data_IF_469742389533
#
_entry.id   IF_469742389533
#
_cell.length_a   1.000
_cell.length_b   1.000
_cell.length_c   1.000
_cell.angle_alpha   90.00
_cell.angle_beta   90.00
_cell.angle_gamma   90.00
#
_symmetry.space_group_name_H-M   'P 1'
#
loop_
_entity.id
_entity.type
_entity.pdbx_description
1 polymer ?
#
# COMPACT_ATOMS: atom_id res chain seq x y z
N UNK A 1 -12.84 29.81 -3.35
CA UNK A 1 -13.14 28.99 -1.93
C UNK A 1 -11.66 30.04 -1.27
N UNK A 2 -12.14 30.55 -0.24
CA UNK A 2 -11.54 31.57 0.71
C UNK A 2 -10.31 31.13 1.46
N UNK A 3 -9.14 31.54 1.35
CA UNK A 3 -7.95 31.52 2.22
C UNK A 3 -8.21 30.89 3.97
N UNK A 4 -9.07 31.40 4.14
CA UNK A 4 -9.86 30.55 5.55
C UNK A 4 -10.35 29.15 5.70
N UNK A 5 -10.95 28.67 4.81
CA UNK A 5 -11.50 27.34 5.14
C UNK A 5 -9.92 25.55 4.94
N UNK A 6 -8.96 26.99 4.23
CA UNK A 6 -7.87 25.81 3.94
C UNK A 6 -6.87 25.94 5.31
N UNK A 7 -6.85 27.02 6.27
CA UNK A 7 -6.59 27.43 7.05
C UNK A 7 -7.45 26.70 8.58
N UNK A 8 -8.67 26.38 8.68
CA UNK A 8 -9.20 25.45 9.49
C UNK A 8 -9.34 24.03 9.16
N UNK A 9 -8.65 23.62 7.75
CA UNK A 9 -8.04 22.00 6.90
C UNK A 9 -7.05 21.89 7.75
N UNK A 10 -5.76 22.94 7.54
CA UNK A 10 -4.42 22.49 8.18
C UNK A 10 -4.14 22.61 9.76
N UNK A 11 -5.15 23.40 10.32
CA UNK A 11 -5.78 23.40 11.92
C UNK A 11 -5.97 22.32 12.86
N UNK A 12 -7.22 21.36 11.71
CA UNK A 12 -7.38 20.22 12.00
C UNK A 12 -6.78 18.78 11.87
N UNK A 13 -6.19 18.74 10.60
CA UNK A 13 -4.95 17.99 10.16
C UNK A 13 -3.89 18.10 10.98
N UNK A 14 -3.12 19.06 11.23
CA UNK A 14 -2.19 19.48 12.15
C UNK A 14 -2.38 18.35 14.07
N UNK A 15 -3.88 18.95 14.52
CA UNK A 15 -4.40 18.82 15.62
C UNK A 15 -4.45 16.59 15.85
N UNK A 16 -5.14 16.38 14.44
CA UNK A 16 -5.23 15.16 14.54
C UNK A 16 -3.79 14.11 14.29
N UNK A 17 -2.66 15.06 13.58
CA UNK A 17 -1.58 13.91 13.41
C UNK A 17 -0.78 14.66 14.44
N UNK A 18 -1.09 15.21 15.59
CA UNK A 18 0.07 15.12 16.83
C UNK A 18 -0.39 14.56 17.44
N UNK A 19 -2.24 13.95 17.50
CA UNK A 19 -2.98 13.02 18.68
C UNK A 19 -2.48 11.44 18.43
N UNK A 20 -1.84 11.61 16.81
CA UNK A 20 -1.18 10.17 16.48
C UNK A 20 0.41 9.68 16.40
N UNK A 21 0.45 11.06 17.25
CA UNK A 21 1.93 10.89 17.03
C UNK A 21 2.95 11.09 15.87
N UNK A 22 2.60 12.02 15.22
CA UNK A 22 2.72 12.61 13.80
C UNK A 22 3.12 13.93 13.96
N UNK A 23 4.22 14.55 12.93
CA UNK A 23 4.06 16.36 12.97
C UNK A 23 4.03 16.47 11.47
N UNK A 24 3.08 17.57 11.45
CA UNK A 24 3.15 18.15 9.75
C UNK A 24 4.34 19.13 9.60
N UNK A 25 5.38 18.67 8.72
CA UNK A 25 6.43 19.68 9.24
C UNK A 25 6.86 20.33 7.70
N UNK A 26 5.98 20.00 6.85
CA UNK A 26 5.26 21.22 5.29
C UNK A 26 3.79 20.65 4.88
N UNK A 27 3.28 22.61 4.42
CA UNK A 27 2.00 22.37 3.85
C UNK A 27 2.07 23.48 2.54
N UNK A 28 1.58 22.89 1.59
CA UNK A 28 1.94 22.58 0.12
C UNK A 28 0.47 23.32 -0.75
N UNK A 29 -0.08 24.20 -1.12
CA UNK A 29 -1.23 23.93 -2.06
C UNK A 29 -0.72 23.34 -3.35
N UNK A 30 -1.33 22.49 -3.94
CA UNK A 30 -1.33 21.78 -4.87
C UNK A 30 -2.78 21.85 -5.39
N UNK A 31 -2.52 21.33 -6.56
CA UNK A 31 -3.93 20.48 -7.63
C UNK A 31 -4.10 19.21 -8.13
N UNK A 32 -5.19 18.56 -7.87
CA UNK A 32 -5.32 16.83 -7.97
C UNK A 32 -5.69 16.75 -9.81
N UNK A 33 -5.49 15.77 -10.64
CA UNK A 33 -5.38 15.37 -11.87
C UNK A 33 -6.51 16.63 -12.38
N UNK A 34 -7.40 17.07 -11.88
CA UNK A 34 -8.68 17.70 -12.90
C UNK A 34 -8.49 19.04 -12.74
N UNK A 35 -7.50 19.61 -11.52
CA UNK A 35 -6.97 21.07 -11.57
C UNK A 35 -7.80 21.59 -10.43
N UNK A 36 -8.36 21.09 -9.77
CA UNK A 36 -8.98 21.29 -8.62
C UNK A 36 -8.13 21.43 -7.19
N UNK A 37 -7.87 22.74 -6.10
CA UNK A 37 -7.28 22.73 -5.24
C UNK A 37 -7.40 21.46 -3.65
N UNK A 38 -6.12 21.23 -4.22
CA UNK A 38 -6.04 20.23 -2.54
C UNK A 38 -4.74 20.85 -2.00
N UNK A 39 -4.25 20.47 -0.77
CA UNK A 39 -3.28 20.77 0.51
C UNK A 39 -2.54 19.21 0.60
N UNK A 40 -1.56 19.54 0.35
CA UNK A 40 -0.63 18.87 0.50
C UNK A 40 0.09 18.43 1.74
N UNK A 41 0.10 17.54 2.43
CA UNK A 41 0.35 17.67 3.95
C UNK A 41 1.61 16.75 4.29
N UNK A 42 2.62 17.53 4.65
CA UNK A 42 4.43 16.27 4.73
C UNK A 42 3.98 16.08 6.27
N UNK A 43 3.53 14.57 6.11
CA UNK A 43 3.61 14.30 7.87
C UNK A 43 5.07 13.42 7.95
N UNK A 44 5.95 13.96 9.61
CA UNK A 44 6.72 13.05 10.09
C UNK A 44 6.60 12.87 11.22
N UNK A 45 7.47 11.16 11.23
CA UNK A 45 6.97 10.93 12.63
C UNK A 45 7.80 11.61 13.98
N UNK A 46 6.76 11.85 14.81
CA UNK A 46 7.44 12.90 15.95
C UNK A 46 8.64 12.45 16.58
N UNK A 47 9.42 10.96 17.02
CA UNK A 47 9.96 10.81 17.19
C UNK A 47 11.54 10.70 16.18
N UNK A 48 10.62 10.83 14.78
CA UNK A 48 11.94 10.64 14.19
C UNK A 48 11.53 11.37 12.42
N UNK A 49 12.11 13.02 12.70
CA UNK A 49 11.05 13.66 11.60
C UNK A 49 12.10 13.30 10.11
N UNK A 50 12.84 12.51 9.96
CA UNK A 50 13.45 11.91 8.45
C UNK A 50 12.28 10.94 8.45
N UNK A 51 11.68 10.55 9.14
CA UNK A 51 10.40 9.87 8.18
C UNK A 51 9.44 10.22 7.99
N UNK A 52 8.83 10.50 6.89
CA UNK A 52 7.77 11.35 6.39
C UNK A 52 6.81 10.32 5.41
N UNK A 53 5.71 11.19 5.28
CA UNK A 53 4.62 10.49 4.31
C UNK A 53 4.27 11.62 3.81
N UNK A 54 3.41 11.93 2.73
CA UNK A 54 2.43 12.42 1.96
C UNK A 54 0.80 12.42 1.96
N UNK A 55 0.28 13.49 2.70
CA UNK A 55 -1.15 12.95 2.96
C UNK A 55 -2.12 14.22 2.43
N UNK A 56 -2.45 13.59 0.89
CA UNK A 56 -3.11 14.95 -0.06
C UNK A 56 -4.37 15.06 0.29
N UNK A 57 -5.00 15.95 0.46
CA UNK A 57 -6.89 16.40 0.71
C UNK A 57 -7.51 17.25 0.02
N UNK A 58 -8.43 17.26 -0.97
CA UNK A 58 -8.69 17.77 -1.20
C UNK A 58 -9.64 19.38 -0.24
N UNK A 59 -9.41 20.58 -0.63
CA UNK A 59 -9.42 21.60 -0.09
C UNK A 59 -10.87 21.96 0.16
N UNK A 60 -11.65 20.74 -0.29
CA UNK A 60 -13.29 21.18 -0.16
C UNK A 60 -13.87 19.69 1.12
N UNK A 61 -12.64 19.03 1.70
CA UNK A 61 -12.86 17.84 2.81
C UNK A 61 -13.51 18.27 3.81
N UNK A 62 -14.29 18.16 4.34
CA UNK A 62 -14.56 18.08 5.58
C UNK A 62 -14.31 17.19 6.73
N UNK A 63 -13.08 17.63 6.99
CA UNK A 63 -12.38 16.99 7.98
C UNK A 63 -12.91 16.79 9.19
N UNK A 64 -14.07 18.00 10.13
CA UNK A 64 -14.49 17.77 11.48
C UNK A 64 -16.07 17.00 11.20
N UNK A 65 -16.05 16.16 10.01
CA UNK A 65 -17.58 15.20 10.21
C UNK A 65 -17.59 14.15 10.70
N UNK A 66 -18.38 13.62 11.78
CA UNK A 66 -18.27 12.93 12.84
C UNK A 66 -17.97 11.24 12.16
N UNK A 67 -18.65 10.89 10.95
CA UNK A 67 -18.39 10.03 10.11
C UNK A 67 -17.12 9.79 9.34
N UNK A 68 -16.09 10.74 9.27
CA UNK A 68 -15.21 10.76 8.66
C UNK A 68 -14.16 10.78 9.28
N UNK A 69 -14.32 11.64 10.46
CA UNK A 69 -12.75 11.82 11.64
C UNK A 69 -12.66 10.54 12.14
N UNK A 70 -13.37 9.50 12.82
CA UNK A 70 -12.86 8.21 12.90
C UNK A 70 -11.77 7.77 12.05
N UNK A 71 -11.99 7.80 10.99
CA UNK A 71 -11.70 6.83 9.84
C UNK A 71 -9.69 7.58 9.34
N UNK A 72 -10.17 8.95 9.54
CA UNK A 72 -8.68 9.53 9.36
C UNK A 72 -8.07 9.74 10.55
N UNK A 73 -8.33 9.40 11.91
CA UNK A 73 -7.63 9.33 12.99
C UNK A 73 -7.23 7.72 13.46
N UNK A 74 -7.97 6.78 12.34
CA UNK A 74 -7.39 5.41 12.10
C UNK A 74 -6.28 5.46 11.44
N UNK A 75 -6.36 5.81 10.25
CA UNK A 75 -5.09 6.35 9.11
C UNK A 75 -3.98 7.12 9.48
N UNK A 76 -3.89 8.11 10.78
CA UNK A 76 -3.03 8.78 11.08
C UNK A 76 -2.10 7.82 11.90
N UNK A 77 -2.70 6.53 12.76
CA UNK A 77 -2.06 5.89 13.86
C UNK A 77 -2.00 4.78 13.19
N UNK A 78 -2.27 4.56 12.14
CA UNK A 78 -1.26 3.39 11.42
C UNK A 78 -0.29 4.39 10.46
N UNK A 79 -0.32 5.52 10.11
CA UNK A 79 0.89 5.91 9.50
C UNK A 79 2.22 5.86 10.30
N UNK A 80 1.37 6.35 11.70
CA UNK A 80 2.65 6.52 12.29
C UNK A 80 3.29 5.43 12.84
N UNK A 81 2.45 4.29 13.16
CA UNK A 81 3.09 2.76 13.35
C UNK A 81 3.72 2.54 12.16
N UNK A 82 3.33 2.74 10.99
CA UNK A 82 4.40 2.62 9.78
C UNK A 82 5.24 2.95 9.00
N UNK A 83 5.74 4.34 10.06
CA UNK A 83 6.67 5.51 9.66
C UNK A 83 8.10 4.76 10.42
N UNK A 84 7.79 3.64 11.65
CA UNK A 84 8.74 2.96 12.14
C UNK A 84 9.59 2.39 11.20
N UNK A 85 9.26 1.52 10.36
CA UNK A 85 9.27 0.31 9.05
C UNK A 85 10.72 1.60 8.65
N UNK A 86 11.97 0.34 8.27
CA UNK A 86 12.88 1.07 7.41
C UNK A 86 12.74 1.08 5.98
N UNK A 87 11.66 0.95 5.20
CA UNK A 87 10.95 1.33 4.14
C UNK A 87 9.38 1.24 4.23
N UNK A 88 8.85 3.01 4.92
CA UNK A 88 7.11 2.32 4.87
C UNK A 88 6.69 2.82 3.55
N UNK A 89 6.95 2.86 2.23
CA UNK A 89 6.65 2.69 1.45
C UNK A 89 6.57 1.20 0.64
N UNK A 90 7.42 0.46 1.24
CA UNK A 90 7.41 -1.03 0.98
C UNK A 90 6.14 -1.89 1.25
N UNK A 91 5.47 -2.93 0.46
CA UNK A 91 4.80 -3.54 0.78
C UNK A 91 5.16 -4.74 0.17
N UNK A 92 4.87 -6.40 0.50
CA UNK A 92 4.99 -7.69 -0.10
C UNK A 92 3.46 -8.17 -0.63
N UNK A 93 3.57 -8.58 -1.87
CA UNK A 93 2.75 -9.58 -2.49
C UNK A 93 2.55 -10.88 -1.91
N UNK A 94 1.28 -11.61 -2.10
CA UNK A 94 1.14 -12.80 -1.73
C UNK A 94 2.31 -14.06 -2.12
N UNK A 95 2.84 -14.25 -3.73
CA UNK A 95 3.52 -14.44 -4.37
C UNK A 95 5.04 -13.73 -4.37
N UNK A 96 5.50 -13.05 -3.05
CA UNK A 96 6.54 -12.72 -2.44
C UNK A 96 7.37 -11.88 -3.66
N UNK A 97 6.50 -10.33 -4.31
CA UNK A 97 7.27 -9.58 -4.77
C UNK A 97 7.06 -8.56 -3.49
N UNK A 98 8.46 -7.73 -3.36
CA UNK A 98 8.76 -6.55 -2.56
C UNK A 98 8.34 -5.08 -3.91
N UNK A 99 7.28 -4.40 -3.29
CA UNK A 99 6.89 -3.27 -3.86
C UNK A 99 6.80 -2.42 -3.23
N UNK A 100 7.47 -1.09 -3.79
CA UNK A 100 7.57 0.50 -3.40
C UNK A 100 5.95 1.05 -3.98
N UNK A 101 5.59 2.20 -3.21
CA UNK A 101 4.31 2.44 -3.46
C UNK A 101 4.57 3.96 -3.77
N UNK A 102 4.64 4.64 -4.46
CA UNK A 102 4.77 6.44 -4.89
C UNK A 102 4.22 6.89 -5.74
N UNK A 103 4.03 8.12 -5.37
CA UNK A 103 3.26 9.22 -6.89
C UNK A 103 2.32 8.77 -6.81
N UNK A 104 1.26 8.41 -5.98
CA UNK A 104 -0.01 8.38 -6.07
C UNK A 104 -0.39 9.84 -6.11
N UNK A 105 -1.37 10.16 -7.08
CA UNK A 105 -2.16 11.68 -7.25
C UNK A 105 -3.35 11.33 -6.91
N UNK A 106 -3.76 11.95 -5.10
CA UNK A 106 -4.80 12.19 -4.65
C UNK A 106 -5.73 12.93 -4.55
N UNK A 107 -7.12 13.56 -4.61
CA UNK A 107 -8.18 12.37 -4.47
C UNK A 107 -8.50 11.59 -5.71
N UNK A 108 -8.97 10.54 -5.77
CA UNK A 108 -9.92 10.09 -6.69
C UNK A 108 -10.35 11.20 -7.46
N UNK A 109 -10.30 11.24 -8.94
CA UNK A 109 -11.10 11.92 -9.90
C UNK A 109 -11.74 11.29 -10.89
N UNK A 110 -13.02 12.18 -11.76
CA UNK A 110 -13.77 11.62 -12.54
C UNK A 110 -12.80 11.00 -13.91
N UNK A 111 -13.19 10.03 -14.63
CA UNK A 111 -12.48 9.93 -16.18
C UNK A 111 -13.04 10.88 -17.08
N UNK A 112 -12.06 11.36 -17.64
CA UNK A 112 -12.37 12.37 -18.97
C UNK A 112 -12.76 12.05 -20.20
N UNK A 113 -12.44 10.23 -20.10
CA UNK A 113 -12.85 9.37 -21.30
C UNK A 113 -14.63 8.92 -21.40
N UNK A 114 -15.64 9.54 -20.88
CA UNK A 114 -16.83 9.69 -20.62
C UNK A 114 -16.94 7.70 -20.23
N UNK A 115 -15.93 7.59 -19.37
CA UNK A 115 -16.28 6.19 -18.47
C UNK A 115 -17.10 6.32 -17.14
N UNK A 116 -17.96 6.02 -16.88
CA UNK A 116 -18.53 6.16 -15.07
C UNK A 116 -17.30 5.49 -14.21
N UNK A 117 -16.38 5.74 -14.37
CA UNK A 117 -15.68 5.52 -13.12
C UNK A 117 -14.56 6.88 -12.94
N UNK A 118 -14.40 6.83 -11.48
CA UNK A 118 -13.42 7.13 -10.53
C UNK A 118 -11.87 6.76 -10.65
N UNK A 119 -11.10 7.45 -10.93
CA UNK A 119 -9.64 6.97 -11.17
C UNK A 119 -8.76 7.23 -10.19
N UNK A 120 -7.68 7.20 -9.53
CA UNK A 120 -6.38 7.41 -9.07
C UNK A 120 -5.15 6.90 -9.72
N UNK A 121 -4.15 7.72 -10.23
CA UNK A 121 -2.95 7.20 -11.01
C UNK A 121 -1.79 7.10 -9.32
N UNK A 122 -0.71 6.33 -9.90
CA UNK A 122 0.74 5.95 -8.74
C UNK A 122 1.45 5.46 -9.82
N UNK A 123 2.27 5.32 -9.27
CA UNK A 123 3.50 4.39 -9.40
C UNK A 123 4.19 2.72 -8.42
N UNK A 124 4.19 1.83 -9.13
CA UNK A 124 5.05 0.44 -8.13
C UNK A 124 6.79 0.76 -8.76
N UNK A 125 7.04 0.16 -7.81
CA UNK A 125 8.39 -0.49 -8.27
C UNK A 125 8.73 -1.53 -7.70
N UNK A 126 9.69 -2.56 -8.11
CA UNK A 126 10.05 -3.89 -7.55
C UNK A 126 11.06 -3.36 -6.60
N UNK A 127 11.47 -3.64 -5.24
CA UNK A 127 12.37 -2.92 -4.50
C UNK A 127 13.36 -5.02 -4.06
N UNK A 128 13.83 -5.45 -4.61
CA UNK A 128 15.36 -6.55 -4.24
C UNK A 128 16.42 -5.86 -3.63
N UNK A 129 16.32 -4.53 -3.43
CA UNK A 129 17.84 -4.18 -2.57
C UNK A 129 18.78 -3.96 -3.70
N UNK A 130 18.58 -4.10 -4.89
CA UNK A 130 19.81 -3.90 -5.92
C UNK A 130 19.01 -2.65 -6.98
N UNK A 131 19.73 -2.28 -8.08
CA UNK A 131 18.92 -0.95 -8.55
C UNK A 131 17.62 -1.40 -9.46
N UNK A 132 16.78 -1.16 -8.72
CA UNK A 132 14.90 -0.90 -8.81
C UNK A 132 14.90 -0.31 -10.52
N UNK A 133 15.14 -1.15 -11.59
CA UNK A 133 14.62 -0.52 -12.82
C UNK A 133 13.35 -1.19 -13.32
N UNK A 134 12.79 -1.84 -12.51
CA UNK A 134 11.32 -2.51 -12.88
C UNK A 134 10.33 -1.62 -12.01
N UNK A 135 9.55 -1.30 -12.90
CA UNK A 135 8.19 -0.41 -12.21
C UNK A 135 7.04 -0.59 -13.09
N UNK A 136 5.73 -0.32 -12.90
CA UNK A 136 4.47 -0.17 -13.20
C UNK A 136 3.60 1.16 -12.78
N UNK A 137 3.23 1.87 -13.94
CA UNK A 137 2.67 2.98 -13.24
C UNK A 137 1.28 2.38 -13.32
N UNK A 138 0.33 3.09 -12.97
CA UNK A 138 -0.83 2.23 -12.11
C UNK A 138 -2.04 3.21 -12.67
N UNK A 139 -3.00 3.05 -13.01
CA UNK A 139 -4.44 3.83 -12.98
C UNK A 139 -5.46 2.60 -12.18
N UNK A 140 -5.64 3.09 -10.84
CA UNK A 140 -6.47 1.98 -10.12
C UNK A 140 -8.52 2.91 -10.60
N UNK A 141 -9.21 2.15 -11.15
CA UNK A 141 -10.26 2.59 -11.36
C UNK A 141 -11.06 2.18 -10.11
N UNK A 142 -12.01 2.79 -10.06
CA UNK A 142 -13.04 3.02 -8.98
C UNK A 142 -14.75 2.63 -9.86
N UNK A 143 -15.43 1.96 -9.76
CA UNK A 143 -17.17 2.10 -10.52
C UNK A 143 -17.48 3.05 -9.44
N UNK A 144 -18.49 3.66 -10.19
CA UNK A 144 -19.73 4.23 -9.42
C UNK A 144 -20.08 3.63 -8.09
N UNK A 145 -20.68 2.57 -8.55
CA UNK A 145 -21.48 1.80 -7.62
C UNK A 145 -20.23 1.01 -7.01
N UNK A 146 -19.16 0.93 -6.51
CA UNK A 146 -17.79 0.75 -5.94
C UNK A 146 -18.06 2.20 -4.83
N UNK A 147 -18.13 3.77 -5.64
CA UNK A 147 -17.92 4.85 -4.80
C UNK A 147 -19.01 5.40 -3.48
N UNK A 148 -20.39 4.51 -3.58
CA UNK A 148 -21.16 4.41 -3.00
C UNK A 148 -20.46 3.61 -1.62
N UNK A 149 -19.85 2.38 -1.28
CA UNK A 149 -19.21 2.21 -0.34
C UNK A 149 -18.13 2.41 0.11
N UNK A 150 -17.44 3.50 -0.69
CA UNK A 150 -16.16 4.65 0.23
C UNK A 150 -16.74 5.77 0.79
N UNK A 151 -16.27 5.55 1.79
CA UNK A 151 -16.39 6.59 2.65
C UNK A 151 -16.18 8.67 2.26
N UNK A 152 -15.27 8.48 1.52
CA UNK A 152 -14.79 9.66 0.48
C UNK A 152 -13.70 9.27 0.02
N UNK A 153 -13.38 9.98 -1.19
CA UNK A 153 -12.54 9.86 -2.61
C UNK A 153 -11.19 10.26 -2.10
N UNK A 154 -11.19 10.43 -1.10
CA UNK A 154 -9.46 10.88 -0.23
C UNK A 154 -8.50 9.93 0.26
N UNK A 155 -7.44 10.09 0.33
CA UNK A 155 -6.25 9.18 0.60
C UNK A 155 -6.62 8.13 2.03
N UNK A 156 -6.91 8.91 3.15
CA UNK A 156 -7.00 8.18 4.21
C UNK A 156 -7.83 7.16 3.86
N UNK A 157 -8.93 7.22 3.19
CA UNK A 157 -10.12 6.38 3.20
C UNK A 157 -9.52 5.31 1.83
N UNK A 158 -8.95 5.66 1.15
CA UNK A 158 -9.03 4.79 -0.46
C UNK A 158 -7.42 4.07 -0.69
N UNK A 159 -6.50 4.54 0.10
CA UNK A 159 -4.69 4.21 0.05
C UNK A 159 -4.44 2.55 0.51
N UNK A 160 -5.68 2.38 1.88
CA UNK A 160 -5.18 0.79 1.87
C UNK A 160 -5.85 -0.35 0.96
N UNK A 161 -7.30 0.08 0.32
CA UNK A 161 -7.41 -1.18 -0.57
C UNK A 161 -7.06 -0.67 -1.88
N UNK A 162 -6.93 0.59 -2.09
CA UNK A 162 -5.92 0.47 -3.54
C UNK A 162 -4.37 -0.35 -3.41
N UNK A 163 -3.90 -0.30 -2.18
CA UNK A 163 -2.65 -0.68 -2.67
C UNK A 163 -2.14 -2.12 -2.19
N UNK A 164 -3.48 -3.08 -1.50
CA UNK A 164 -4.32 -4.27 -1.63
C UNK A 164 -4.81 -4.83 -3.12
N UNK A 165 -5.23 -3.91 -3.64
CA UNK A 165 -6.11 -4.30 -5.24
C UNK A 165 -4.88 -4.20 -6.07
N UNK A 166 -3.47 -3.53 -6.03
CA UNK A 166 -2.55 -3.72 -6.87
C UNK A 166 -1.75 -4.69 -6.54
N UNK A 167 -1.48 -4.98 -5.39
CA UNK A 167 -1.00 -6.06 -4.97
C UNK A 167 -1.68 -7.31 -5.46
N UNK A 168 -3.11 -7.39 -5.40
CA UNK A 168 -3.99 -8.14 -6.26
C UNK A 168 -3.52 -9.11 -7.10
N UNK A 169 -3.89 -7.58 -8.05
CA UNK A 169 -3.97 -7.71 -9.70
C UNK A 169 -2.37 -8.17 -10.07
N UNK A 170 -1.67 -7.77 -9.06
CA UNK A 170 -0.05 -8.06 -9.60
C UNK A 170 -0.01 -10.10 -9.15
N UNK A 171 -0.62 -10.17 -8.19
CA UNK A 171 -0.60 -11.79 -8.25
C UNK A 171 -1.30 -12.80 -9.04
N UNK A 172 -2.18 -11.68 -9.70
CA UNK A 172 -3.21 -12.27 -10.81
C UNK A 172 -2.57 -12.07 -12.18
N UNK A 173 -1.31 -11.93 -12.13
CA UNK A 173 -0.63 -12.00 -13.64
C UNK A 173 -1.32 -10.85 -14.33
N UNK A 174 -1.81 -10.00 -13.96
CA UNK A 174 -3.17 -8.69 -14.52
C UNK A 174 -2.02 -7.26 -14.80
N UNK A 175 -0.96 -7.48 -13.79
CA UNK A 175 -0.17 -6.44 -13.84
C UNK A 175 1.70 -7.03 -14.17
N UNK A 176 2.16 -5.97 -15.07
CA UNK A 176 3.20 -6.20 -15.53
C UNK A 176 4.64 -5.20 -15.48
N UNK A 177 5.24 -5.93 -14.90
CA UNK A 177 6.73 -4.72 -14.38
C UNK A 177 7.85 -4.55 -15.63
N UNK A 178 7.53 -3.41 -15.99
CA UNK A 178 7.78 -3.34 -17.08
C UNK A 178 8.68 -1.32 -17.03
N UNK A 179 9.83 -1.38 -18.54
CA UNK A 179 9.65 0.21 -18.98
C UNK A 179 9.46 0.83 -19.69
N UNK A 180 8.04 0.47 -19.16
CA UNK A 180 6.53 1.32 -20.35
C UNK A 180 6.31 2.40 -19.83
N UNK A 181 5.97 4.12 -20.25
CA UNK A 181 5.20 4.71 -19.50
C UNK A 181 3.78 4.76 -19.65
N UNK A 182 3.34 3.53 -19.99
CA UNK A 182 1.76 3.17 -20.05
C UNK A 182 1.54 3.22 -18.91
N UNK A 183 0.05 3.62 -18.44
CA UNK A 183 -0.49 3.52 -17.35
C UNK A 183 -1.02 1.92 -17.16
N UNK A 184 -0.70 0.96 -16.63
CA UNK A 184 -1.51 -0.66 -16.21
C UNK A 184 -2.97 -0.08 -15.55
N UNK A 185 -4.06 -0.59 -15.93
CA UNK A 185 -5.51 -0.89 -14.96
C UNK A 185 -5.36 -1.71 -14.10
N UNK A 186 -5.82 -1.26 -12.99
CA UNK A 186 -5.97 -1.56 -11.62
C UNK A 186 -7.42 -1.61 -11.32
N UNK A 187 -8.37 -3.01 -11.81
CA UNK A 187 -9.77 -2.44 -11.28
C UNK A 187 -9.79 -2.83 -10.00
N UNK A 188 -10.53 -1.90 -8.98
CA UNK A 188 -11.77 -1.85 -7.96
C UNK A 188 -12.41 -2.02 -8.22
N UNK A 189 -13.20 -2.80 -8.11
CA UNK A 189 -14.85 -3.34 -8.25
C UNK A 189 -14.94 -4.23 -6.45
N UNK A 190 -16.21 -4.27 -6.98
CA UNK A 190 -17.49 -4.87 -6.01
C UNK A 190 -16.61 -6.44 -5.27
N UNK A 191 -16.33 -7.07 -6.13
CA UNK A 191 -15.61 -8.37 -6.28
C UNK A 191 -14.26 -8.38 -5.34
N UNK A 192 -13.67 -7.10 -4.63
CA UNK A 192 -13.22 -6.73 -3.32
C UNK A 192 -13.80 -6.80 -2.10
N UNK A 193 -15.36 -6.38 -2.12
CA UNK A 193 -15.64 -5.60 -0.80
C UNK A 193 -17.24 -6.88 -1.04
N UNK A 194 -17.84 -7.54 0.17
CA UNK A 194 -18.51 -7.85 1.15
C UNK A 194 -19.81 -7.00 1.55
N UNK A 195 -20.62 -6.72 0.74
CA UNK A 195 -21.60 -5.72 1.16
C UNK A 195 -22.69 -6.51 2.61
N UNK A 196 -22.38 -7.72 2.60
CA UNK A 196 -23.18 -8.14 3.98
C UNK A 196 -22.39 -8.10 5.02
N UNK A 197 -20.81 -7.80 4.53
CA UNK A 197 -19.97 -8.37 5.93
C UNK A 197 -19.09 -6.62 5.99
N UNK A 198 -19.96 -5.88 5.08
CA UNK A 198 -18.93 -4.69 5.25
C UNK A 198 -17.58 -4.26 5.01
N UNK A 199 -17.10 -5.59 4.50
CA UNK A 199 -15.38 -5.56 4.62
C UNK A 199 -14.99 -5.69 3.54
N UNK A 200 -13.65 -5.41 2.65
CA UNK A 200 -12.89 -5.85 1.72
C UNK A 200 -12.17 -7.28 2.22
N UNK A 201 -12.31 -8.00 0.80
CA UNK A 201 -11.10 -8.81 0.82
C UNK A 201 -10.61 -9.56 -0.22
N UNK A 202 -9.12 -9.80 -0.37
CA UNK A 202 -8.44 -9.78 -1.57
C UNK A 202 -8.21 -11.37 -1.71
N UNK A 203 -7.34 -11.84 -0.97
CA UNK A 203 -6.98 -13.31 -0.73
C UNK A 203 -7.49 -14.23 0.35
N UNK A 204 -8.25 -14.97 -0.07
CA UNK A 204 -8.46 -16.47 1.11
C UNK A 204 -7.40 -17.25 1.52
N UNK A 205 -6.35 -17.41 2.36
CA UNK A 205 -5.44 -17.27 2.93
C UNK A 205 -5.46 -18.63 3.85
N UNK A 206 -4.90 -19.54 4.01
CA UNK A 206 -4.90 -20.86 5.00
C UNK A 206 -3.68 -19.88 6.65
N UNK A 207 -3.63 -20.68 7.24
CA UNK A 207 -3.07 -19.95 8.39
C UNK A 207 -0.86 -20.53 7.86
N UNK A 208 -0.49 -21.56 7.06
CA UNK A 208 0.54 -21.67 6.56
C UNK A 208 0.85 -20.75 6.15
N UNK A 209 -0.32 -20.23 5.09
CA UNK A 209 0.14 -19.17 4.02
C UNK A 209 0.55 -18.09 4.62
N UNK A 210 -0.49 -17.53 5.53
CA UNK A 210 -0.49 -16.08 6.31
C UNK A 210 1.31 -16.00 7.20
N UNK A 211 1.41 -17.34 7.63
CA UNK A 211 2.96 -17.45 7.86
C UNK A 211 4.03 -17.18 6.96
N UNK A 212 3.85 -18.45 6.24
CA UNK A 212 4.97 -17.58 4.98
C UNK A 212 4.79 -16.59 4.46
N UNK A 213 3.86 -15.73 4.66
CA UNK A 213 3.47 -14.66 3.90
C UNK A 213 4.35 -13.37 4.65
N UNK A 214 4.11 -13.56 6.13
CA UNK A 214 4.85 -13.00 7.34
C UNK A 214 6.49 -13.08 7.13
N UNK A 215 6.79 -14.56 6.95
CA UNK A 215 8.51 -14.96 6.81
C UNK A 215 8.95 -13.87 5.93
N UNK A 216 8.46 -14.16 4.45
CA UNK A 216 8.84 -13.14 3.28
C UNK A 216 8.71 -11.71 3.90
N UNK A 217 8.25 -11.49 3.97
CA UNK A 217 7.65 -9.75 4.52
C UNK A 217 9.07 -9.43 5.29
N UNK A 218 9.23 -10.52 6.23
CA UNK A 218 10.49 -10.15 7.04
C UNK A 218 11.55 -10.21 6.68
N UNK A 219 11.68 -11.15 5.84
CA UNK A 219 12.85 -11.40 4.97
C UNK A 219 13.14 -10.41 4.06
N UNK A 220 12.34 -10.05 3.32
CA UNK A 220 12.25 -9.05 1.92
C UNK A 220 12.35 -7.21 3.12
N UNK A 221 11.63 -6.86 3.56
CA UNK A 221 11.21 -5.25 4.17
C UNK A 221 12.42 -5.54 5.08
N UNK A 222 12.85 -5.97 6.40
CA UNK A 222 13.55 -5.74 7.20
C UNK A 222 15.16 -6.39 7.35
N UNK A 223 15.27 -7.71 6.61
CA UNK A 223 16.05 -8.10 6.25
C UNK A 223 17.22 -7.28 5.22
N UNK A 224 16.55 -7.85 3.77
CA UNK A 224 17.48 -7.21 2.85
C UNK A 224 16.93 -5.34 2.77
N UNK A 225 16.12 -5.00 2.28
CA UNK A 225 15.46 -3.81 2.79
C UNK A 225 15.80 -2.85 3.79
N UNK A 226 15.82 -3.00 4.83
CA UNK A 226 15.48 -2.51 5.86
C UNK A 226 16.95 -3.03 6.68
N UNK A 227 18.05 -3.52 6.23
CA UNK A 227 19.37 -3.77 6.75
C UNK A 227 19.41 -4.50 8.50
N UNK A 228 18.24 -5.40 8.52
CA UNK A 228 17.84 -5.72 9.74
C UNK A 228 16.75 -4.94 10.53
N UNK A 229 16.64 -4.03 10.75
CA UNK A 229 15.66 -2.47 10.99
C UNK A 229 14.47 -3.75 10.90
N UNK A 230 13.72 -3.52 12.32
CA UNK A 230 12.56 -4.15 12.50
C UNK A 230 11.40 -3.70 11.53
N UNK A 231 11.02 -4.62 11.20
CA UNK A 231 9.63 -4.15 10.64
C UNK A 231 8.02 -4.38 11.04
N UNK A 232 7.21 -3.72 10.77
CA UNK A 232 5.68 -4.27 11.52
C UNK A 232 5.14 -5.26 10.68
N UNK A 233 4.47 -6.49 11.62
CA UNK A 233 3.43 -7.18 11.42
C UNK A 233 2.28 -7.39 11.60
N UNK A 234 1.86 -6.61 12.28
CA UNK A 234 0.75 -6.44 12.37
C UNK A 234 -0.28 -5.27 11.70
N UNK A 235 0.00 -5.54 10.31
CA UNK A 235 -0.46 -4.17 9.95
C UNK A 235 -1.99 -4.63 9.22
N UNK A 236 -2.75 -3.67 9.39
CA UNK A 236 -4.24 -3.58 8.77
C UNK A 236 -4.31 -3.92 7.74
N UNK A 237 -3.50 -3.28 6.81
CA UNK A 237 -3.41 -3.35 5.47
C UNK A 237 -3.00 -4.58 5.05
N UNK A 238 -2.39 -5.51 5.21
CA UNK A 238 -1.53 -7.05 5.52
C UNK A 238 -2.90 -8.00 5.87
N UNK A 239 -3.59 -7.59 6.96
CA UNK A 239 -4.63 -8.28 7.34
C UNK A 239 -5.93 -8.47 6.37
N UNK A 240 -5.90 -7.22 5.95
CA UNK A 240 -7.36 -6.76 5.05
C UNK A 240 -6.75 -7.84 3.37
N UNK A 241 -5.68 -7.71 3.26
CA UNK A 241 -5.12 -8.44 2.02
C UNK A 241 -5.00 -9.74 1.90
N UNK A 242 -4.76 -10.45 3.20
CA UNK A 242 -4.48 -12.08 3.41
C UNK A 242 -5.99 -12.69 3.69
N UNK A 243 -7.14 -11.82 3.51
CA UNK A 243 -8.42 -11.94 4.47
C UNK A 243 -8.50 -12.56 6.11
N UNK A 244 -7.49 -11.80 6.66
CA UNK A 244 -7.79 -12.13 8.05
C UNK A 244 -8.33 -11.56 9.18
N UNK A 245 -7.83 -11.38 10.30
CA UNK A 245 -7.55 -10.67 11.63
C UNK A 245 -5.86 -10.59 12.21
N UNK A 246 -6.04 -9.46 12.77
CA UNK A 246 -4.96 -9.36 13.34
C UNK A 246 -4.56 -10.48 14.66
N UNK A 247 -5.94 -10.50 14.99
CA UNK A 247 -5.75 -12.06 15.98
C UNK A 247 -4.77 -13.39 15.60
N UNK A 248 -5.24 -13.89 14.59
CA UNK A 248 -4.69 -14.51 13.21
C UNK A 248 -3.32 -14.14 12.93
N UNK A 249 -2.96 -12.91 12.29
CA UNK A 249 -1.73 -12.54 12.36
C UNK A 249 -1.09 -12.87 13.37
N UNK A 250 -1.39 -12.34 15.17
CA UNK A 250 -0.18 -12.27 15.75
C UNK A 250 -0.30 -13.98 16.03
N UNK A 251 -1.20 -14.98 15.90
CA UNK A 251 -0.76 -16.51 16.48
C UNK A 251 0.49 -16.83 15.18
N UNK A 252 0.26 -16.29 13.76
CA UNK A 252 1.25 -16.80 13.29
C UNK A 252 2.54 -16.18 12.86
N UNK A 253 2.62 -14.77 13.72
CA UNK A 253 4.09 -14.05 14.69
C UNK A 253 4.82 -14.87 15.41
N UNK A 254 3.25 -15.18 16.35
CA UNK A 254 4.22 -16.15 17.93
C UNK A 254 4.47 -18.06 17.16
N UNK A 255 3.88 -18.43 16.21
CA UNK A 255 4.72 -19.04 15.60
C UNK A 255 6.15 -19.83 14.78
N UNK A 256 5.97 -17.96 14.04
CA UNK A 256 7.62 -17.85 13.47
C UNK A 256 8.45 -17.60 14.79
N UNK A 257 8.34 -17.06 15.85
CA UNK A 257 8.98 -16.87 16.88
C UNK A 257 9.05 -18.27 17.41
N UNK A 258 8.22 -18.97 17.64
CA UNK A 258 8.49 -20.76 18.30
C UNK A 258 9.69 -21.27 17.44
N UNK A 259 9.53 -20.74 16.42
CA UNK A 259 10.25 -22.01 14.83
C UNK A 259 11.91 -21.36 14.66
N UNK A 260 12.04 -20.01 15.76
CA UNK A 260 13.21 -19.47 15.42
C UNK A 260 13.82 -18.93 14.20
N UNK A 261 12.87 -18.11 13.64
CA UNK A 261 12.51 -17.52 12.30
C UNK A 261 12.70 -15.87 12.44
N UNK A 262 12.17 -15.26 13.11
CA UNK A 262 12.16 -14.23 13.53
C UNK A 262 12.07 -13.95 14.61
N UNK A 263 12.77 -12.52 15.45
CA UNK A 263 13.30 -12.15 16.67
C UNK A 263 11.78 -10.70 16.66
N UNK A 264 11.09 -10.54 17.80
CA UNK A 264 10.36 -9.62 18.18
C UNK A 264 11.06 -8.37 18.63
N UNK A 265 10.78 -7.36 17.80
CA UNK A 265 11.30 -6.09 17.77
C UNK A 265 10.34 -5.14 19.46
N UNK A 266 10.72 -5.06 20.53
CA UNK A 266 9.95 -3.72 21.24
C UNK A 266 8.75 -4.82 21.85
N UNK A 267 7.19 -3.65 21.10
CA UNK A 267 5.95 -4.21 21.80
C UNK A 267 5.42 -4.89 20.82
N UNK A 268 6.04 -6.28 20.36
CA UNK A 268 5.26 -7.46 19.65
C UNK A 268 4.90 -7.30 18.95
N UNK A 269 4.58 -5.92 17.86
CA UNK A 269 4.10 -5.62 16.92
C UNK A 269 5.31 -5.92 16.04
N UNK A 270 6.47 -5.84 16.11
CA UNK A 270 7.39 -5.57 15.07
C UNK A 270 8.49 -6.82 15.41
N UNK A 271 8.84 -7.47 14.25
CA UNK A 271 10.28 -8.23 14.22
C UNK A 271 11.34 -7.86 13.03
N UNK A 272 12.43 -8.31 13.45
CA UNK A 272 13.43 -8.57 12.38
C UNK A 272 13.83 -10.29 12.61
N UNK A 273 14.31 -10.53 10.88
CA UNK A 273 14.65 -11.76 10.96
C UNK A 273 16.05 -12.04 11.81
N UNK A 274 16.02 -13.72 11.90
CA UNK A 274 17.09 -14.54 12.66
C UNK A 274 18.17 -14.93 11.18
N UNK A 275 18.99 -15.34 12.03
CA UNK A 275 20.10 -16.23 11.02
C UNK A 275 19.76 -17.40 9.79
N UNK A 276 18.92 -18.04 10.42
CA UNK A 276 17.21 -18.99 10.14
C UNK A 276 16.75 -18.66 9.50
N UNK A 277 16.47 -17.64 9.00
CA UNK A 277 15.70 -16.86 7.79
C UNK A 277 16.36 -16.36 7.00
N UNK A 278 17.49 -15.47 7.45
CA UNK A 278 18.25 -15.02 6.20
C UNK A 278 19.10 -16.19 5.57
N UNK A 279 19.30 -17.30 5.59
CA UNK A 279 19.70 -18.42 5.28
C UNK A 279 18.68 -18.97 3.85
N UNK A 280 17.45 -18.93 4.41
CA UNK A 280 16.78 -19.05 3.45
C UNK A 280 16.68 -18.04 2.02
N UNK A 281 17.88 -17.39 1.41
CA UNK A 281 17.92 -16.22 0.59
C UNK A 281 17.91 -17.06 -1.14
N UNK A 282 18.33 -18.11 -1.01
CA UNK A 282 17.71 -18.97 -2.61
C UNK A 282 16.91 -19.47 -2.70
N UNK A 283 15.72 -19.98 -1.22
CA UNK A 283 14.52 -19.87 -1.78
C UNK A 283 13.69 -18.85 -1.86
N UNK A 284 13.71 -17.60 -1.34
CA UNK A 284 13.19 -16.21 -1.44
C UNK A 284 13.52 -15.71 -2.89
N UNK A 285 14.75 -16.25 -3.29
CA UNK A 285 15.19 -15.61 -4.64
C UNK A 285 14.40 -16.20 -5.71
N UNK A 286 14.19 -17.62 -5.40
CA UNK A 286 13.67 -18.49 -6.54
C UNK A 286 11.62 -17.94 -6.45
N UNK A 287 11.30 -18.06 -5.41
CA UNK A 287 10.45 -17.28 -5.45
C UNK A 287 10.00 -15.91 -6.05
N UNK A 288 10.65 -14.91 -6.07
CA UNK A 288 11.07 -13.57 -6.74
C UNK A 288 10.88 -14.04 -8.45
N UNK A 289 11.73 -14.97 -8.41
CA UNK A 289 12.39 -15.50 -10.11
C UNK A 289 10.98 -15.76 -10.70
N UNK A 290 10.19 -16.58 -10.10
CA UNK A 290 8.95 -17.40 -10.17
C UNK A 290 7.45 -16.18 -10.75
N UNK A 291 7.60 -15.54 -9.49
CA UNK A 291 6.17 -14.70 -9.54
C UNK A 291 6.90 -13.39 -10.90
N UNK A 292 8.03 -12.85 -10.95
CA UNK A 292 8.79 -12.41 -12.00
C UNK A 292 8.27 -12.93 -13.60
N UNK A 293 8.34 -14.38 -13.43
CA UNK A 293 8.43 -14.77 -14.77
C UNK A 293 6.75 -15.19 -14.73
N UNK A 294 5.68 -15.96 -13.64
CA UNK A 294 3.88 -15.53 -14.09
C UNK A 294 4.13 -14.33 -14.46
N UNK A 295 4.28 -13.11 -13.94
CA UNK A 295 3.92 -11.82 -14.32
C UNK A 295 3.94 -11.40 -15.82
N UNK A 296 5.31 -11.81 -16.76
CA UNK A 296 5.54 -11.57 -17.75
C UNK A 296 4.92 -11.96 -18.86
N UNK A 297 3.79 -11.61 -19.63
CA UNK A 297 3.38 -12.37 -20.65
C UNK A 297 4.09 -12.57 -21.39
N UNK A 298 3.90 -14.47 -21.99
CA UNK A 298 4.26 -15.18 -22.83
C UNK A 298 3.50 -14.48 -24.12
N UNK A 299 2.36 -13.89 -24.27
CA UNK A 299 2.08 -13.34 -25.99
C UNK A 299 3.30 -11.81 -25.95
N UNK A 300 4.00 -11.03 -25.38
CA UNK A 300 4.78 -10.19 -25.80
C UNK A 300 5.80 -10.77 -26.66
N UNK A 301 6.43 -12.12 -26.03
CA UNK A 301 7.43 -12.75 -26.58
C UNK A 301 7.66 -13.59 -27.66
N UNK A 302 6.29 -13.52 -27.89
CA UNK A 302 5.82 -14.26 -29.59
C UNK A 302 6.04 -13.09 -30.56
N UNK A 303 5.02 -11.62 -30.08
CA UNK A 303 5.26 -10.46 -30.67
C UNK A 303 6.45 -9.87 -30.81
N UNK A 304 7.45 -9.44 -30.05
CA UNK A 304 8.89 -9.47 -30.04
C UNK A 304 9.98 -10.23 -30.95
N UNK A 305 9.31 -11.72 -31.16
CA UNK A 305 10.54 -12.60 -31.86
C UNK A 305 9.96 -12.75 -33.54
N UNK A 306 9.06 -11.54 -33.55
CA UNK A 306 8.04 -11.46 -35.21
C UNK A 306 7.38 -12.49 -35.11
N UNK A 307 7.08 -13.70 -34.31
CA UNK A 307 6.58 -14.80 -34.61
C UNK A 307 4.89 -14.72 -35.02
N UNK A 308 4.03 -13.61 -34.54
CA UNK A 308 2.99 -13.06 -35.01
C UNK A 308 2.88 -12.15 -35.79
N UNK A 309 2.93 -12.85 -37.03
CA UNK A 309 2.83 -11.85 -38.48
C UNK A 309 0.91 -12.51 -38.78
N UNK A 310 0.32 -11.58 -38.44
CA UNK A 310 -1.60 -11.64 -39.17
C UNK A 310 -2.13 -10.23 -39.31
#
# INVERSE_FOLDING_TARGET
MSAGTQAVLAGQVESAAQAAGLKVVATVAAADFSGNPTTQFTLALAADPAKTQLLELSDSFEFSRADLLGEVQVYLAETAKRLVNPRPDCYLSLHGLPLSFGKFVWPFHQSTSGADTSLVHGEINLETGEESVLHAKIAASMTITFREVVAAPEQPFAEGFIYNAVRKTMDQGQLELVKSGNRQPVPVTTRYYSAKQKKFSFNDTTEPQRRAFLAAKTYWLSGVLGAGAPVWLLDPRDAQYLNATLAELKQSVEALVASGEIRIAGDKEYATPTDALMSRKEHYDAELAQALTFIKPTFNEDMRGGHTNM
#
